data_IF_615853563248
#
_entry.id   IF_615853563248
#
_cell.length_a   1.000
_cell.length_b   1.000
_cell.length_c   1.000
_cell.angle_alpha   90.00
_cell.angle_beta   90.00
_cell.angle_gamma   90.00
#
_symmetry.space_group_name_H-M   'P 1'
#
loop_
_entity.id
_entity.type
_entity.pdbx_description
1 polymer ?
#
# COMPACT_ATOMS: atom_id res chain seq x y z
N UNK A 1 -18.15 3.36 -21.39
CA UNK A 1 -19.47 2.25 -20.43
C UNK A 1 -20.36 3.49 -20.01
N UNK A 2 -21.63 3.30 -20.26
CA UNK A 2 -22.57 3.80 -19.39
C UNK A 2 -23.02 3.26 -17.50
N UNK A 3 -22.64 4.34 -16.90
CA UNK A 3 -23.01 4.00 -15.61
C UNK A 3 -24.36 3.54 -14.84
N UNK A 4 -25.26 2.75 -14.53
CA UNK A 4 -26.61 2.79 -14.34
C UNK A 4 -27.16 3.25 -13.15
N UNK A 5 -25.86 2.54 -11.73
CA UNK A 5 -26.58 3.15 -10.43
C UNK A 5 -24.46 3.36 -10.06
N UNK A 6 -25.01 4.31 -9.04
CA UNK A 6 -24.11 4.76 -8.36
C UNK A 6 -24.13 4.44 -7.09
N UNK A 7 -23.45 4.52 -6.09
CA UNK A 7 -23.59 4.29 -4.16
C UNK A 7 -22.54 4.86 -3.73
N UNK A 8 -22.69 6.15 -3.14
CA UNK A 8 -21.75 6.40 -2.36
C UNK A 8 -21.98 5.80 -0.87
N UNK A 9 -20.75 5.13 -0.48
CA UNK A 9 -20.59 4.58 0.73
C UNK A 9 -19.82 5.48 1.76
N UNK A 10 -20.16 6.20 2.82
CA UNK A 10 -19.61 6.72 3.69
C UNK A 10 -19.30 6.00 5.27
N UNK A 11 -17.91 5.19 5.08
CA UNK A 11 -17.51 4.50 6.06
C UNK A 11 -16.46 5.22 6.86
N UNK A 12 -16.59 4.62 7.96
CA UNK A 12 -15.98 4.48 9.38
C UNK A 12 -15.69 3.54 10.12
N UNK A 13 -14.08 3.38 10.40
CA UNK A 13 -13.48 2.70 11.61
C UNK A 13 -14.58 2.48 12.81
N UNK A 14 -15.04 3.51 13.28
CA UNK A 14 -15.87 3.85 14.40
C UNK A 14 -17.00 3.04 13.96
N UNK A 15 -17.54 2.77 12.77
CA UNK A 15 -18.85 1.81 12.87
C UNK A 15 -18.46 0.65 12.67
N UNK A 16 -17.25 -0.09 12.70
CA UNK A 16 -16.85 -1.73 12.48
C UNK A 16 -17.82 -2.46 13.21
N UNK A 17 -17.57 -4.05 12.17
CA UNK A 17 -18.71 -5.07 12.77
C UNK A 17 -17.77 -5.71 13.36
N UNK A 18 -16.21 -5.48 13.28
CA UNK A 18 -15.07 -6.59 13.36
C UNK A 18 -13.78 -5.55 13.05
N UNK A 19 -12.78 -6.15 13.88
CA UNK A 19 -11.36 -5.63 13.73
C UNK A 19 -10.72 -4.77 14.82
N UNK A 20 -10.04 -3.66 13.91
CA UNK A 20 -9.56 -2.92 14.68
C UNK A 20 -9.46 -1.49 13.82
N UNK A 21 -9.30 -0.27 14.37
CA UNK A 21 -9.26 0.53 13.82
C UNK A 21 -8.79 0.95 12.65
N UNK A 22 -7.90 0.22 12.53
CA UNK A 22 -6.25 0.36 11.47
C UNK A 22 -6.93 -0.76 10.15
N UNK A 23 -7.66 -2.01 10.95
CA UNK A 23 -7.76 -3.53 9.90
C UNK A 23 -9.31 -3.27 10.14
N UNK A 24 -10.45 -3.16 9.34
CA UNK A 24 -11.42 -3.54 10.03
C UNK A 24 -12.70 -3.90 8.69
N UNK A 25 -13.66 -4.83 9.37
CA UNK A 25 -14.89 -5.05 8.07
C UNK A 25 -16.02 -4.54 8.65
N UNK A 26 -17.04 -3.96 8.07
CA UNK A 26 -18.05 -3.44 7.83
C UNK A 26 -19.66 -4.25 7.24
N UNK A 27 -20.36 -4.85 7.88
CA UNK A 27 -21.33 -5.37 7.26
C UNK A 27 -22.43 -4.62 6.65
N UNK A 28 -22.85 -4.39 5.12
CA UNK A 28 -23.97 -3.99 4.87
C UNK A 28 -25.35 -4.11 5.28
N UNK A 29 -25.96 -3.35 5.72
CA UNK A 29 -27.24 -3.35 6.32
C UNK A 29 -27.85 -4.62 4.77
N UNK A 30 -28.27 -3.98 3.63
CA UNK A 30 -28.09 -4.32 2.70
C UNK A 30 -27.46 -4.39 1.55
N UNK A 31 -27.35 -5.75 1.18
CA UNK A 31 -26.29 -6.26 -0.14
C UNK A 31 -26.90 -5.33 -1.39
N UNK A 32 -25.30 -5.35 -2.05
CA UNK A 32 -25.70 -4.39 -3.46
C UNK A 32 -25.40 -5.78 -3.86
N UNK A 33 -26.78 -5.69 -4.95
CA UNK A 33 -26.31 -6.61 -5.91
C UNK A 33 -26.24 -5.94 -7.06
N UNK A 34 -25.76 -7.10 -8.61
CA UNK A 34 -25.82 -5.74 -10.08
C UNK A 34 -27.40 -6.24 -9.94
N UNK A 35 -27.94 -5.84 -11.02
CA UNK A 35 -29.15 -5.82 -11.90
C UNK A 35 -29.38 -6.64 -12.78
N UNK A 36 -28.02 -7.07 -13.25
CA UNK A 36 -28.01 -8.10 -14.09
C UNK A 36 -26.98 -8.68 -14.22
N UNK A 37 -26.91 -9.94 -14.89
CA UNK A 37 -25.10 -11.09 -14.72
C UNK A 37 -24.35 -10.48 -15.63
N UNK A 38 -24.81 -9.68 -16.56
CA UNK A 38 -23.76 -8.66 -17.59
C UNK A 38 -23.42 -8.02 -16.94
N UNK A 39 -23.58 -7.19 -15.80
CA UNK A 39 -22.89 -6.12 -15.55
C UNK A 39 -21.73 -6.33 -14.63
N UNK A 40 -21.59 -5.11 -14.06
CA UNK A 40 -19.84 -5.13 -13.13
C UNK A 40 -20.01 -4.09 -12.35
N UNK A 41 -19.13 -4.20 -11.34
CA UNK A 41 -18.85 -3.55 -10.25
C UNK A 41 -17.40 -2.69 -10.61
N UNK A 42 -17.70 -1.26 -10.64
CA UNK A 42 -16.45 -0.50 -10.64
C UNK A 42 -15.87 -0.11 -9.15
N UNK A 43 -15.01 0.45 -8.28
CA UNK A 43 -15.54 1.14 -7.24
C UNK A 43 -13.86 1.94 -6.70
N UNK A 44 -14.43 3.02 -6.51
CA UNK A 44 -13.78 4.39 -6.68
C UNK A 44 -13.58 4.81 -5.16
N UNK A 45 -12.32 5.07 -4.63
CA UNK A 45 -12.19 5.85 -3.50
C UNK A 45 -12.56 7.37 -3.43
N UNK A 46 -12.95 8.42 -3.13
CA UNK A 46 -13.73 9.50 -3.17
C UNK A 46 -12.84 10.51 -2.64
N UNK A 47 -12.32 10.42 -1.34
CA UNK A 47 -11.79 11.25 -0.17
C UNK A 47 -11.37 9.91 1.08
N UNK A 48 -10.48 10.58 1.85
CA UNK A 48 -10.26 9.71 2.94
C UNK A 48 -9.99 10.99 4.08
N UNK A 49 -9.66 10.99 5.00
CA UNK A 49 -9.47 11.15 6.20
C UNK A 49 -9.19 10.05 7.57
N UNK A 50 -7.27 10.46 7.30
CA UNK A 50 -6.61 9.39 8.43
C UNK A 50 -5.94 9.98 9.08
N UNK A 51 -6.09 9.90 11.21
CA UNK A 51 -5.12 10.43 11.50
C UNK A 51 -3.67 9.55 11.29
N UNK A 52 -2.68 11.13 11.27
CA UNK A 52 -1.43 10.63 11.04
C UNK A 52 -0.57 10.51 12.69
N UNK A 53 -0.97 9.39 13.24
CA UNK A 53 -0.40 9.03 14.28
C UNK A 53 0.66 7.99 14.55
N UNK A 54 0.45 6.86 12.97
CA UNK A 54 1.32 5.93 13.22
C UNK A 54 2.78 6.34 13.22
N UNK A 55 3.52 5.47 14.27
CA UNK A 55 4.89 5.65 14.43
C UNK A 55 5.88 5.45 13.59
N UNK A 56 7.21 5.79 13.63
CA UNK A 56 8.06 5.08 12.34
C UNK A 56 8.98 4.22 12.97
N UNK A 57 9.14 4.07 14.52
CA UNK A 57 9.84 3.30 15.46
C UNK A 57 8.63 3.16 16.40
N UNK A 58 8.13 1.46 16.28
CA UNK A 58 6.72 0.73 17.02
C UNK A 58 6.88 -0.57 17.72
N UNK A 59 6.48 -1.20 18.21
CA UNK A 59 6.60 -2.02 18.63
C UNK A 59 6.93 -3.90 17.92
N UNK A 60 6.90 -3.39 16.71
CA UNK A 60 7.59 -4.34 15.68
C UNK A 60 8.68 -4.57 15.34
N UNK A 61 9.47 -3.15 15.61
CA UNK A 61 10.71 -2.90 15.30
C UNK A 61 11.44 -2.34 16.10
N UNK A 62 11.20 -2.05 17.25
CA UNK A 62 11.39 -1.52 17.90
C UNK A 62 12.63 -1.86 18.75
N UNK A 63 12.93 -3.26 18.78
CA UNK A 63 14.06 -4.14 19.61
C UNK A 63 15.09 -4.16 19.03
N UNK A 64 16.26 -4.24 19.12
CA UNK A 64 17.56 -4.07 18.46
C UNK A 64 18.82 -5.19 19.31
N UNK A 65 18.93 -6.06 18.07
CA UNK A 65 19.95 -6.81 19.10
C UNK A 65 21.28 -6.64 19.47
N UNK A 66 21.89 -6.74 20.20
CA UNK A 66 23.71 -6.29 20.14
C UNK A 66 24.60 -7.50 21.00
N UNK A 67 25.65 -7.66 20.30
CA UNK A 67 26.96 -8.16 21.07
C UNK A 67 27.96 -7.36 21.52
N UNK A 68 28.35 -7.12 22.70
CA UNK A 68 29.18 -6.18 23.30
C UNK A 68 30.37 -7.47 23.55
N UNK A 69 31.68 -7.17 23.38
CA UNK A 69 32.96 -7.81 23.66
C UNK A 69 33.55 -6.79 24.41
N UNK A 70 34.53 -7.18 25.51
CA UNK A 70 35.48 -6.22 26.10
C UNK A 70 35.81 -7.75 27.22
N UNK A 71 37.40 -7.23 27.00
CA UNK A 71 38.49 -8.17 27.19
C UNK A 71 38.08 -9.77 27.35
N UNK A 72 37.67 -10.14 25.87
CA UNK A 72 37.46 -11.36 25.46
C UNK A 72 36.20 -11.87 26.06
N UNK A 73 35.65 -11.37 27.04
CA UNK A 73 33.79 -11.67 27.80
C UNK A 73 32.95 -10.99 26.67
N UNK A 74 32.28 -11.84 26.29
CA UNK A 74 30.91 -11.75 25.61
C UNK A 74 29.94 -11.62 26.24
N UNK A 75 29.22 -10.09 25.70
CA UNK A 75 27.81 -10.27 26.19
C UNK A 75 26.79 -9.91 25.13
N UNK A 76 25.53 -10.52 25.22
CA UNK A 76 24.41 -10.74 24.02
C UNK A 76 23.16 -10.14 25.06
N UNK A 77 22.66 -9.27 24.54
CA UNK A 77 21.44 -8.79 24.78
C UNK A 77 20.76 -7.69 23.68
N UNK A 78 19.82 -7.14 24.09
CA UNK A 78 18.82 -6.60 23.33
C UNK A 78 18.28 -4.98 24.31
N UNK A 79 18.38 -3.67 23.41
CA UNK A 79 17.97 -2.81 23.35
C UNK A 79 16.48 -2.36 22.89
N UNK A 80 15.63 -1.69 23.70
CA UNK A 80 14.15 -1.02 23.31
C UNK A 80 14.26 0.03 22.56
N UNK A 81 14.36 0.38 21.53
CA UNK A 81 13.64 2.08 21.65
C UNK A 81 12.67 2.69 21.34
N UNK A 82 12.03 3.56 22.46
CA UNK A 82 10.66 4.07 22.72
C UNK A 82 9.64 4.50 21.42
N UNK A 83 8.81 3.83 20.89
CA UNK A 83 8.05 3.89 19.82
C UNK A 83 7.25 5.19 19.81
N UNK A 84 8.17 5.75 18.74
CA UNK A 84 7.90 7.30 18.41
C UNK A 84 8.55 7.59 17.17
N UNK A 85 8.28 8.77 16.34
CA UNK A 85 8.36 9.55 15.44
C UNK A 85 9.69 9.99 15.92
N UNK A 86 10.97 10.37 15.64
CA UNK A 86 12.28 10.47 15.58
C UNK A 86 12.59 11.25 14.35
N UNK A 87 13.43 12.59 14.75
CA UNK A 87 14.93 12.90 13.33
C UNK A 87 15.92 12.14 13.83
N UNK A 88 16.83 12.21 12.55
CA UNK A 88 17.73 10.90 12.58
C UNK A 88 19.00 11.53 14.46
N UNK A 89 19.00 12.92 14.54
CA UNK A 89 19.99 12.98 15.84
C UNK A 89 19.00 12.84 16.57
N UNK A 90 17.76 12.77 17.30
CA UNK A 90 17.03 11.76 18.52
C UNK A 90 17.09 10.45 18.28
N UNK A 91 16.68 9.79 17.11
CA UNK A 91 17.03 8.02 16.81
C UNK A 91 18.54 7.85 17.19
N UNK A 92 19.80 8.75 17.00
CA UNK A 92 21.05 8.42 17.09
C UNK A 92 21.30 8.26 18.67
N UNK A 93 20.53 9.62 19.08
CA UNK A 93 20.81 9.84 20.92
C UNK A 93 20.12 8.75 21.76
N UNK A 94 18.58 8.62 21.27
CA UNK A 94 17.90 7.33 21.85
C UNK A 94 18.64 6.14 21.79
N UNK A 95 18.99 5.84 20.40
CA UNK A 95 19.54 4.25 20.46
C UNK A 95 21.35 4.33 21.07
N UNK A 96 21.76 5.56 21.03
CA UNK A 96 23.36 5.21 21.93
C UNK A 96 22.78 5.91 23.14
N UNK A 97 21.71 6.03 23.83
CA UNK A 97 21.36 6.01 25.13
C UNK A 97 21.04 5.09 26.02
N UNK A 98 20.08 3.84 25.34
CA UNK A 98 20.16 2.50 25.72
C UNK A 98 20.96 1.82 25.28
N UNK A 99 21.98 2.03 24.42
CA UNK A 99 23.40 1.05 24.42
C UNK A 99 23.83 1.28 25.57
N UNK A 100 24.22 2.51 26.05
CA UNK A 100 25.00 2.86 26.73
C UNK A 100 24.48 1.96 27.95
N UNK A 101 23.03 2.11 28.72
CA UNK A 101 22.49 1.71 29.71
C UNK A 101 22.63 0.26 29.68
N UNK A 102 22.24 -0.25 28.71
CA UNK A 102 22.54 -1.84 28.64
C UNK A 102 23.67 -2.46 28.98
N UNK A 103 24.60 -2.10 28.19
CA UNK A 103 26.07 -2.61 28.41
C UNK A 103 26.52 -2.11 29.82
N UNK A 104 25.92 -1.31 30.38
CA UNK A 104 26.40 -1.07 31.47
C UNK A 104 26.08 -1.85 33.04
N UNK A 105 24.85 -2.07 32.39
CA UNK A 105 24.12 -3.06 33.42
C UNK A 105 24.77 -4.16 33.44
N UNK A 106 25.10 -4.62 32.20
CA UNK A 106 25.93 -6.27 31.40
C UNK A 106 27.62 -6.38 32.18
N UNK A 107 27.89 -5.21 31.70
CA UNK A 107 29.38 -5.29 31.78
C UNK A 107 30.37 -4.54 32.75
N UNK A 108 28.96 -3.90 33.58
CA UNK A 108 29.96 -2.50 34.85
C UNK A 108 30.60 -1.57 33.97
N UNK A 109 30.18 -1.26 32.25
CA UNK A 109 31.30 -0.33 32.07
C UNK A 109 30.49 0.37 31.17
N UNK A 110 30.85 2.03 31.10
CA UNK A 110 30.05 2.53 30.20
C UNK A 110 31.17 3.06 29.14
N UNK A 111 30.16 2.77 27.80
CA UNK A 111 30.82 2.41 26.51
C UNK A 111 31.21 4.40 26.01
N UNK A 112 32.41 4.77 25.74
CA UNK A 112 32.33 6.20 25.03
C UNK A 112 31.73 6.01 23.54
N UNK A 113 30.54 5.47 23.62
CA UNK A 113 30.01 5.90 22.09
C UNK A 113 29.57 7.00 21.89
N UNK A 114 30.46 7.42 20.06
CA UNK A 114 29.96 8.73 19.69
C UNK A 114 29.36 8.03 18.26
N UNK A 115 28.33 8.72 18.06
CA UNK A 115 27.48 8.38 17.03
C UNK A 115 27.00 9.77 16.51
N UNK A 116 27.24 9.95 14.98
CA UNK A 116 26.94 10.97 14.17
C UNK A 116 26.04 10.98 13.24
N UNK A 117 26.15 12.06 12.55
CA UNK A 117 25.29 12.18 11.37
C UNK A 117 25.70 13.44 10.53
N UNK A 118 26.55 13.34 9.29
CA UNK A 118 26.75 14.41 8.59
C UNK A 118 25.33 14.60 7.48
N UNK A 119 24.91 15.84 7.66
CA UNK A 119 24.24 16.38 6.47
C UNK A 119 24.45 16.46 5.18
N UNK A 120 25.68 16.56 5.02
CA UNK A 120 26.24 16.54 3.77
C UNK A 120 26.31 15.39 3.18
N UNK A 121 26.66 14.21 3.36
CA UNK A 121 26.59 13.40 2.61
C UNK A 121 25.42 12.68 3.20
N UNK A 122 24.26 12.54 3.93
CA UNK A 122 23.41 12.39 4.55
C UNK A 122 23.74 10.92 4.97
N UNK A 123 24.82 10.78 5.80
CA UNK A 123 25.32 9.36 6.65
C UNK A 123 25.29 9.04 8.11
N UNK A 124 25.31 8.40 8.60
CA UNK A 124 25.10 8.32 10.17
C UNK A 124 26.95 7.90 10.43
N UNK A 125 28.01 7.72 10.89
CA UNK A 125 29.04 7.16 11.87
C UNK A 125 28.74 7.07 13.35
N UNK A 126 29.07 5.58 13.13
CA UNK A 126 29.19 4.99 14.36
C UNK A 126 30.81 4.76 15.20
N UNK A 127 31.22 5.00 16.35
CA UNK A 127 32.43 4.57 16.59
C UNK A 127 32.39 4.50 18.31
N UNK A 128 33.45 3.70 18.78
CA UNK A 128 33.88 3.60 19.97
C UNK A 128 34.92 4.71 20.63
N UNK A 129 35.10 5.17 21.53
CA UNK A 129 36.44 6.44 21.47
C UNK A 129 37.25 5.85 22.76
N UNK A 130 37.63 5.05 23.10
CA UNK A 130 38.17 4.54 24.11
C UNK A 130 39.84 5.04 24.22
N UNK A 131 39.90 5.24 25.48
CA UNK A 131 41.45 5.33 25.98
C UNK A 131 42.05 4.49 26.55
N UNK A 132 41.48 3.41 26.95
CA UNK A 132 42.39 2.19 27.70
C UNK A 132 42.84 1.33 26.53
N UNK A 133 43.67 0.42 27.00
CA UNK A 133 44.24 -0.72 25.89
C UNK A 133 43.48 -2.13 26.11
N UNK A 134 41.98 -1.75 26.62
CA UNK A 134 41.62 -2.62 26.51
C UNK A 134 40.63 -2.90 24.95
N UNK A 135 40.54 -4.19 24.35
CA UNK A 135 39.76 -4.37 23.26
C UNK A 135 38.33 -4.45 23.87
N UNK A 136 38.18 -3.85 23.12
CA UNK A 136 36.47 -3.39 23.37
C UNK A 136 35.38 -3.71 21.81
N UNK A 137 34.32 -4.07 21.27
CA UNK A 137 33.95 -4.36 20.10
C UNK A 137 32.47 -4.58 20.27
N UNK A 138 31.75 -3.65 19.70
CA UNK A 138 30.03 -4.03 19.65
C UNK A 138 30.03 -4.18 18.33
N UNK A 139 28.92 -4.97 18.08
CA UNK A 139 28.32 -5.63 16.89
C UNK A 139 26.55 -5.81 17.03
N UNK A 140 26.34 -5.07 16.19
CA UNK A 140 25.05 -4.67 15.47
C UNK A 140 24.20 -5.45 14.57
N UNK A 141 23.72 -6.55 15.01
CA UNK A 141 23.50 -8.10 13.81
C UNK A 141 22.11 -6.94 13.15
N UNK A 142 21.82 -7.62 11.58
CA UNK A 142 20.80 -7.07 11.13
C UNK A 142 19.23 -7.85 11.36
N UNK A 143 18.79 -7.61 12.27
CA UNK A 143 17.71 -8.39 13.37
C UNK A 143 16.66 -7.19 13.12
N UNK A 144 16.75 -5.99 12.70
CA UNK A 144 15.61 -5.19 12.61
C UNK A 144 15.83 -4.60 11.53
N UNK A 145 15.44 -4.88 10.37
CA UNK A 145 15.83 -4.52 8.89
C UNK A 145 15.01 -3.14 8.45
N UNK A 146 13.57 -2.79 9.51
CA UNK A 146 13.33 -1.52 9.51
C UNK A 146 14.45 -0.46 10.33
N UNK A 147 14.66 -0.38 11.14
CA UNK A 147 15.46 0.47 12.39
C UNK A 147 16.74 0.45 11.37
N UNK A 148 17.14 -0.38 11.15
CA UNK A 148 18.67 -0.68 10.62
C UNK A 148 18.38 0.13 9.09
N UNK A 149 17.66 0.45 8.42
CA UNK A 149 17.48 1.27 7.50
C UNK A 149 16.81 2.43 7.42
N UNK A 150 16.45 2.89 8.98
CA UNK A 150 16.62 4.23 9.02
C UNK A 150 17.72 5.05 9.73
N UNK A 151 18.65 3.83 10.06
CA UNK A 151 20.50 4.24 10.38
C UNK A 151 21.20 4.57 8.67
N UNK A 152 20.59 3.92 7.74
CA UNK A 152 20.97 3.70 6.79
C UNK A 152 21.93 2.57 6.43
N UNK A 153 21.85 1.73 7.46
CA UNK A 153 22.38 0.51 7.12
C UNK A 153 22.01 -0.67 6.39
N UNK A 154 22.49 -1.39 5.79
CA UNK A 154 21.96 -2.75 4.84
C UNK A 154 22.18 -4.08 5.47
N UNK A 155 23.71 -3.92 5.96
CA UNK A 155 23.90 -4.84 6.78
C UNK A 155 23.78 -4.89 8.24
N UNK A 156 24.67 -6.30 8.53
CA UNK A 156 25.47 -5.97 10.47
C UNK A 156 26.54 -5.04 9.91
N UNK A 157 26.65 -4.24 11.01
CA UNK A 157 28.08 -3.38 11.55
C UNK A 157 28.54 -3.71 12.85
N UNK A 158 29.71 -3.73 12.76
CA UNK A 158 31.13 -3.37 13.99
C UNK A 158 31.51 -2.28 14.20
N UNK A 159 31.50 -1.92 14.96
CA UNK A 159 32.71 -0.80 15.80
C UNK A 159 33.31 -1.41 16.55
N UNK A 160 34.18 -0.91 17.21
CA UNK A 160 35.28 -1.47 18.28
C UNK A 160 36.99 -0.49 17.84
N UNK A 161 37.58 -0.43 19.19
CA UNK A 161 39.05 -0.49 19.64
C UNK A 161 40.23 -1.80 20.16
N UNK A 162 40.37 -1.70 19.56
CA UNK A 162 42.08 -2.31 20.16
C UNK A 162 42.96 -1.37 21.35
N UNK A 163 43.26 -0.23 20.83
CA UNK A 163 44.02 0.43 21.17
C UNK A 163 43.42 1.87 21.16
N UNK A 164 43.65 3.37 21.86
CA UNK A 164 43.81 4.36 21.14
C UNK A 164 43.86 4.87 20.03
N UNK A 165 44.77 4.18 19.54
CA UNK A 165 45.42 4.51 17.81
C UNK A 165 44.68 3.49 16.97
N UNK A 166 43.95 2.29 17.76
CA UNK A 166 43.33 1.60 16.62
C UNK A 166 42.14 1.24 16.92
N UNK A 167 41.53 1.96 16.02
CA UNK A 167 39.96 2.19 16.19
C UNK A 167 38.92 1.59 14.30
N UNK A 168 38.06 1.51 14.98
CA UNK A 168 37.23 0.21 13.87
C UNK A 168 35.80 1.21 13.71
N UNK A 169 35.31 1.74 13.06
CA UNK A 169 34.38 2.82 12.70
C UNK A 169 33.29 2.32 11.82
N UNK A 170 31.82 2.12 12.13
CA UNK A 170 31.04 1.92 11.34
C UNK A 170 30.77 3.06 10.55
N UNK A 171 30.01 3.40 9.06
CA UNK A 171 29.66 4.47 8.15
C UNK A 171 28.65 3.44 7.56
N UNK A 172 27.46 4.44 7.62
CA UNK A 172 26.08 3.41 7.02
C UNK A 172 26.60 3.86 5.28
N UNK A 173 26.02 2.93 5.00
CA UNK A 173 26.74 2.36 3.32
C UNK A 173 25.44 3.03 2.58
N UNK A 174 24.51 3.36 2.91
CA UNK A 174 22.88 4.21 2.22
C UNK A 174 22.65 5.55 3.35
N UNK A 175 22.18 6.41 2.32
CA UNK A 175 21.78 7.49 3.59
C UNK A 175 20.75 7.38 4.58
N UNK A 176 20.53 7.82 5.18
CA UNK A 176 20.13 7.84 6.42
C UNK A 176 18.54 7.77 6.25
N UNK A 177 17.31 7.32 6.69
CA UNK A 177 16.03 7.17 5.71
C UNK A 177 15.35 6.69 7.07
N UNK A 178 15.21 8.39 8.14
CA UNK A 178 13.99 8.69 8.98
C UNK A 178 12.84 9.08 8.37
N UNK A 179 12.37 8.87 7.15
CA UNK A 179 11.24 9.92 6.64
C UNK A 179 10.11 8.55 7.11
N UNK A 180 9.13 9.00 7.31
CA UNK A 180 7.97 8.09 7.49
C UNK A 180 7.60 7.45 6.21
N UNK A 181 6.91 6.61 6.16
CA UNK A 181 6.39 6.53 4.74
C UNK A 181 5.45 7.38 3.92
N UNK A 182 5.91 7.75 2.87
CA UNK A 182 5.55 8.95 1.88
C UNK A 182 3.93 8.78 1.71
N UNK A 183 3.59 7.36 1.71
CA UNK A 183 2.49 7.13 1.37
C UNK A 183 1.36 5.97 2.25
N UNK A 184 0.60 6.65 2.61
CA UNK A 184 -0.39 5.29 3.01
C UNK A 184 -1.36 4.61 1.99
N UNK A 185 -1.45 3.51 1.84
CA UNK A 185 -2.23 2.54 0.91
C UNK A 185 -3.52 1.90 1.54
N UNK A 186 -4.60 2.19 0.69
CA UNK A 186 -5.68 1.32 1.41
C UNK A 186 -6.01 0.64 0.82
N UNK A 187 -6.61 -0.59 1.29
CA UNK A 187 -6.35 -1.80 0.87
C UNK A 187 -8.25 -2.54 1.01
N UNK A 188 -8.30 -3.75 0.43
CA UNK A 188 -9.36 -4.29 0.78
C UNK A 188 -9.70 -5.80 -0.01
N UNK A 189 -9.47 -6.79 0.98
CA UNK A 189 -9.66 -8.32 0.06
C UNK A 189 -11.04 -8.60 -0.05
N UNK A 190 -11.67 -8.09 0.08
CA UNK A 190 -13.53 -8.04 0.01
C UNK A 190 -14.18 -7.77 -1.59
N UNK A 191 -13.54 -6.21 -1.37
CA UNK A 191 -13.55 -5.44 -2.61
C UNK A 191 -12.73 -6.32 -3.96
N UNK A 192 -11.67 -6.73 -4.12
CA UNK A 192 -10.98 -6.50 -4.44
C UNK A 192 -10.41 -8.47 -4.54
N UNK A 193 -10.59 -9.14 -5.55
CA UNK A 193 -10.54 -10.15 -5.03
C UNK A 193 -9.55 -10.72 -7.01
N UNK A 194 -8.83 -9.60 -7.38
CA UNK A 194 -8.43 -10.30 -8.83
C UNK A 194 -7.43 -9.65 -9.15
N UNK A 195 -6.73 -10.62 -10.01
CA UNK A 195 -5.63 -10.35 -10.86
C UNK A 195 -5.34 -8.83 -11.57
N UNK A 196 -6.40 -8.16 -11.91
CA UNK A 196 -6.61 -6.74 -12.61
C UNK A 196 -5.09 -5.55 -12.25
N UNK A 197 -4.70 -5.84 -10.89
CA UNK A 197 -4.00 -4.99 -10.34
C UNK A 197 -2.83 -5.27 -10.58
N UNK A 198 -1.69 -5.60 -10.70
CA UNK A 198 -0.53 -6.15 -10.45
C UNK A 198 0.03 -4.99 -9.77
N UNK A 199 1.19 -5.17 -8.61
CA UNK A 199 2.06 -4.87 -7.98
C UNK A 199 3.04 -5.21 -7.90
N UNK A 200 4.29 -4.52 -8.36
CA UNK A 200 5.74 -5.31 -8.40
C UNK A 200 6.48 -5.26 -6.87
N UNK A 201 6.50 -6.56 -5.99
CA UNK A 201 7.23 -6.83 -5.41
C UNK A 201 8.02 -7.42 -5.24
N UNK A 202 9.57 -7.18 -5.14
CA UNK A 202 11.19 -7.57 -6.05
C UNK A 202 10.63 -7.61 -7.42
N UNK A 203 11.08 -8.94 -7.75
CA UNK A 203 10.72 -9.33 -8.67
C UNK A 203 9.80 -10.23 -9.35
N UNK A 204 8.93 -10.02 -8.42
CA UNK A 204 7.52 -11.09 -8.64
C UNK A 204 6.12 -10.06 -8.81
N UNK A 205 5.18 -10.22 -9.69
CA UNK A 205 4.20 -9.68 -10.09
C UNK A 205 2.80 -10.54 -8.96
N UNK A 206 2.44 -10.07 -7.80
CA UNK A 206 0.98 -10.48 -7.48
C UNK A 206 0.14 -9.47 -7.26
N UNK A 207 -1.21 -10.07 -7.28
CA UNK A 207 -2.27 -9.52 -7.19
C UNK A 207 -2.40 -8.50 -6.10
N UNK A 208 -3.05 -7.21 -6.64
CA UNK A 208 -2.97 -6.06 -5.70
C UNK A 208 -4.36 -5.94 -5.07
N UNK A 209 -4.14 -5.89 -3.79
CA UNK A 209 -5.61 -5.42 -2.89
C UNK A 209 -5.79 -4.02 -2.98
N UNK A 210 -4.81 -2.99 -3.66
CA UNK A 210 -4.95 -1.62 -3.07
C UNK A 210 -5.91 -1.12 -4.17
N UNK A 211 -6.51 -0.09 -3.09
CA UNK A 211 -7.58 0.64 -3.54
C UNK A 211 -7.30 1.89 -4.04
N UNK A 212 -6.47 2.40 -2.79
CA UNK A 212 -5.99 3.96 -3.40
C UNK A 212 -4.93 3.86 -2.46
N UNK A 213 -3.68 5.05 -3.29
CA UNK A 213 -2.30 5.43 -2.75
C UNK A 213 -2.31 7.01 -2.45
N UNK A 214 -2.20 7.07 -0.59
CA UNK A 214 -2.28 8.33 -0.51
C UNK A 214 -1.30 8.85 -0.25
N UNK A 215 -0.84 9.77 -0.43
CA UNK A 215 0.50 10.78 -0.44
C UNK A 215 0.12 11.29 0.83
N UNK A 216 1.60 11.19 2.02
CA UNK A 216 1.52 11.69 3.41
C UNK A 216 1.89 13.26 3.35
N UNK A 217 1.52 14.30 2.85
CA UNK A 217 1.74 15.62 3.10
C UNK A 217 1.79 16.70 4.21
N UNK A 218 1.60 15.66 4.94
CA UNK A 218 1.36 16.79 6.65
C UNK A 218 2.32 16.52 7.30
N UNK A 219 2.38 16.55 8.62
CA UNK A 219 3.27 16.99 9.79
C UNK A 219 2.36 15.55 10.58
N UNK A 220 3.21 14.49 10.89
CA UNK A 220 2.73 13.91 12.13
C UNK A 220 1.84 14.25 13.62
N UNK A 221 0.95 13.63 13.97
CA UNK A 221 -0.34 14.09 14.84
C UNK A 221 -1.52 15.27 14.02
N UNK A 222 -0.69 15.29 13.06
CA UNK A 222 -2.13 15.47 12.14
C UNK A 222 -3.17 14.84 11.43
N UNK A 223 -4.18 15.52 10.69
CA UNK A 223 -5.35 14.62 9.82
C UNK A 223 -4.44 14.79 8.21
N UNK A 224 -4.15 13.39 8.13
CA UNK A 224 -4.34 13.07 6.75
C UNK A 224 -5.79 13.45 6.04
N UNK A 225 -6.11 14.72 4.89
CA UNK A 225 -7.09 15.06 4.28
C UNK A 225 -7.13 14.80 2.89
N UNK A 226 -7.58 13.52 1.95
CA UNK A 226 -6.88 13.22 0.91
C UNK A 226 -8.39 13.35 -0.08
N UNK A 227 -8.38 13.67 -1.13
CA UNK A 227 -9.73 13.82 -2.39
C UNK A 227 -8.66 13.30 -3.52
N UNK A 228 -9.53 11.88 -4.06
CA UNK A 228 -8.79 11.86 -5.24
C UNK A 228 -9.09 12.55 -6.60
N UNK A 229 -8.44 13.08 -7.16
CA UNK A 229 -7.78 13.96 -8.27
C UNK A 229 -7.53 13.07 -9.44
N UNK A 230 -7.71 12.03 -9.48
CA UNK A 230 -7.95 11.33 -10.75
C UNK A 230 -8.81 9.84 -11.73
N UNK A 231 -10.35 10.21 -10.54
CA UNK A 231 -10.77 9.46 -11.05
C UNK A 231 -10.35 8.21 -11.17
N UNK A 232 -9.24 7.77 -10.38
CA UNK A 232 -8.83 6.21 -10.84
C UNK A 232 -10.14 5.25 -9.89
N UNK A 233 -10.26 4.35 -10.78
CA UNK A 233 -11.44 3.11 -10.68
C UNK A 233 -11.10 1.83 -10.68
N UNK A 234 -11.38 1.14 -9.93
CA UNK A 234 -11.22 -0.29 -10.08
C UNK A 234 -12.15 -1.34 -10.19
N UNK A 235 -12.04 -2.11 -10.87
CA UNK A 235 -13.07 -3.28 -11.54
C UNK A 235 -12.92 -3.88 -10.52
N UNK A 236 -14.45 -4.54 -10.08
CA UNK A 236 -14.92 -5.66 -9.00
C UNK A 236 -15.29 -7.05 -9.76
N UNK A 237 -14.59 -7.97 -8.60
CA UNK A 237 -15.43 -9.24 -9.67
C UNK A 237 -16.35 -9.91 -8.82
N UNK A 238 -16.35 -9.02 -7.69
CA UNK A 238 -18.01 -9.72 -6.85
C UNK A 238 -18.87 -9.20 -7.48
N UNK A 239 -20.00 -10.05 -7.88
CA UNK A 239 -21.43 -9.54 -8.12
C UNK A 239 -22.67 -9.37 -7.11
N UNK A 240 -22.31 -9.27 -5.93
CA UNK A 240 -22.73 -9.29 -4.45
C UNK A 240 -21.71 -8.51 -3.07
N UNK A 241 -22.11 -7.65 -2.98
CA UNK A 241 -21.38 -7.00 -1.86
C UNK A 241 -22.18 -6.80 -0.54
N UNK A 242 -21.75 -7.27 0.83
CA UNK A 242 -22.75 -7.44 1.30
C UNK A 242 -21.54 -7.14 2.72
N UNK A 243 -20.05 -7.47 2.55
CA UNK A 243 -19.28 -7.28 3.43
C UNK A 243 -17.96 -6.27 2.66
N UNK A 244 -17.79 -5.30 3.64
CA UNK A 244 -16.73 -4.24 3.32
C UNK A 244 -15.55 -4.48 4.17
N UNK A 245 -14.28 -4.97 3.75
CA UNK A 245 -13.13 -5.07 4.92
C UNK A 245 -12.14 -3.73 4.07
N UNK A 246 -11.71 -2.98 5.15
CA UNK A 246 -10.54 -1.76 4.83
C UNK A 246 -9.57 -2.03 5.87
N UNK A 247 -8.17 -1.67 5.08
CA UNK A 247 -7.29 -1.91 6.16
C UNK A 247 -5.88 -0.72 5.22
N UNK A 248 -5.38 0.18 6.08
CA UNK A 248 -4.50 0.83 5.87
C UNK A 248 -2.88 0.04 6.13
N UNK A 249 -2.36 0.48 5.42
CA UNK A 249 -1.05 -0.25 5.32
C UNK A 249 0.08 0.84 4.91
N UNK A 250 1.56 0.21 4.82
CA UNK A 250 2.77 1.41 3.98
C UNK A 250 3.21 0.06 2.80
N UNK A 251 4.32 0.58 2.40
CA UNK A 251 4.58 0.02 1.10
C UNK A 251 5.49 -1.37 1.54
N UNK A 252 5.59 -1.43 3.51
CA UNK A 252 6.11 -2.57 3.25
C UNK A 252 5.51 -3.25 4.68
N UNK A 253 4.48 -2.84 5.30
CA UNK A 253 3.43 -3.16 6.06
C UNK A 253 2.00 -3.46 5.89
N UNK A 254 1.19 -4.64 6.20
CA UNK A 254 -0.20 -4.66 5.92
C UNK A 254 -0.75 -3.80 7.38
N UNK A 255 -0.06 -3.15 7.92
CA UNK A 255 -0.90 -2.37 9.14
C UNK A 255 -0.06 -1.40 9.14
N UNK A 256 -1.09 -0.15 9.94
CA UNK A 256 -0.66 1.16 10.40
C UNK A 256 -1.18 0.96 11.41
N UNK A 257 -0.34 1.31 12.87
CA UNK A 257 -1.17 1.42 14.32
C UNK A 257 -1.44 2.88 14.35
N UNK A 258 -2.45 3.07 14.07
CA UNK A 258 -3.29 4.55 14.34
C UNK A 258 -3.65 5.09 16.19
N UNK A 259 -2.74 3.91 16.83
CA UNK A 259 -2.81 4.39 18.26
C UNK A 259 -4.97 4.48 18.90
N UNK A 260 -5.53 3.26 17.89
CA UNK A 260 -7.08 3.00 18.30
C UNK A 260 -7.82 4.55 17.81
N UNK A 261 -7.26 5.38 17.13
CA UNK A 261 -8.33 6.59 16.33
C UNK A 261 -8.73 6.30 15.20
N UNK A 262 -9.98 6.36 15.05
CA UNK A 262 -10.56 6.00 13.93
C UNK A 262 -10.31 7.18 12.86
N UNK A 263 -10.51 6.32 11.73
CA UNK A 263 -10.78 7.27 10.25
C UNK A 263 -12.01 6.67 9.46
N UNK A 264 -11.88 7.61 8.10
CA UNK A 264 -12.91 7.51 7.31
C UNK A 264 -12.65 7.47 6.03
N UNK A 265 -13.83 7.34 5.24
CA UNK A 265 -13.87 6.79 3.69
C UNK A 265 -14.61 7.04 2.69
N UNK A 266 -14.81 7.79 1.83
CA UNK A 266 -15.64 7.70 0.78
C UNK A 266 -15.19 6.65 -0.02
N UNK A 267 -16.22 5.51 -0.27
CA UNK A 267 -16.51 5.03 -1.52
C UNK A 267 -17.75 5.19 -2.70
N UNK A 268 -17.50 4.85 -3.91
CA UNK A 268 -18.50 4.82 -4.83
C UNK A 268 -18.29 3.94 -5.32
N UNK A 269 -19.12 3.13 -5.49
CA UNK A 269 -19.29 1.99 -6.37
C UNK A 269 -20.30 1.77 -7.76
N UNK A 270 -20.19 1.92 -8.71
CA UNK A 270 -20.49 1.95 -10.06
C UNK A 270 -20.92 0.86 -10.41
N UNK A 271 -22.05 0.42 -10.95
CA UNK A 271 -22.66 -0.95 -11.93
C UNK A 271 -22.44 -0.42 -13.34
N UNK A 272 -21.69 -1.05 -13.96
CA UNK A 272 -21.35 -0.34 -15.60
C UNK A 272 -22.45 -1.91 -15.90
N UNK A 273 -22.76 -1.63 -17.69
CA UNK A 273 -23.13 -2.08 -18.57
C UNK A 273 -22.80 -2.34 -19.99
N UNK A 274 -22.67 -3.44 -20.75
CA UNK A 274 -22.39 -3.44 -22.23
C UNK A 274 -23.67 -3.26 -22.88
N UNK A 275 -24.83 -3.89 -21.97
CA UNK A 275 -26.02 -3.61 -22.97
C UNK A 275 -26.73 -1.85 -22.63
N UNK A 276 -26.06 -1.81 -24.11
CA UNK A 276 -26.94 -0.21 -24.27
C UNK A 276 -28.13 -0.76 -24.90
N UNK A 277 -29.06 -0.86 -23.53
CA UNK A 277 -30.58 -0.76 -24.27
C UNK A 277 -30.97 0.28 -24.83
N UNK A 278 -31.63 -0.13 -26.31
CA UNK A 278 -31.82 1.23 -27.00
C UNK A 278 -33.00 1.87 -26.39
N UNK A 279 -33.82 1.40 -25.56
CA UNK A 279 -34.68 2.15 -24.94
C UNK A 279 -34.29 3.16 -23.91
N UNK A 280 -33.11 3.06 -23.36
CA UNK A 280 -32.54 4.15 -22.30
C UNK A 280 -31.71 4.73 -22.95
N UNK A 281 -31.26 4.89 -24.14
CA UNK A 281 -31.48 6.12 -25.32
C UNK A 281 -32.15 6.66 -25.50
N UNK A 282 -33.26 6.01 -25.73
CA UNK A 282 -34.42 6.50 -26.44
C UNK A 282 -35.21 7.64 -25.47
N UNK A 283 -35.13 7.34 -23.95
CA UNK A 283 -35.91 7.82 -23.09
C UNK A 283 -34.86 9.45 -22.75
N UNK A 284 -33.24 9.04 -22.76
CA UNK A 284 -32.86 10.04 -22.57
C UNK A 284 -32.79 11.31 -23.81
N UNK A 285 -33.04 10.61 -25.19
CA UNK A 285 -33.35 11.44 -25.91
C UNK A 285 -34.63 12.04 -26.60
N UNK A 286 -35.92 11.57 -25.36
CA UNK A 286 -36.65 12.58 -26.29
C UNK A 286 -37.40 13.34 -25.01
N UNK A 287 -36.41 13.28 -24.30
CA UNK A 287 -36.29 14.57 -23.46
C UNK A 287 -35.64 16.25 -23.80
N UNK A 288 -35.07 15.66 -24.98
CA UNK A 288 -34.26 17.03 -26.02
C UNK A 288 -34.94 16.93 -27.47
N UNK A 289 -35.67 18.11 -27.77
CA UNK A 289 -35.99 17.58 -29.03
C UNK A 289 -34.60 18.72 -30.19
N UNK A 290 -33.62 18.25 -30.34
CA UNK A 290 -32.72 18.76 -31.09
C UNK A 290 -32.86 17.70 -32.43
N UNK A 291 -32.95 18.73 -33.27
CA UNK A 291 -32.95 17.92 -34.87
C UNK A 291 -31.73 17.62 -35.35
N UNK A 292 -30.51 17.48 -34.85
CA UNK A 292 -29.53 16.83 -35.00
C UNK A 292 -29.27 15.56 -34.34
N UNK A 293 -30.18 15.25 -33.57
CA UNK A 293 -30.21 13.57 -32.70
C UNK A 293 -31.53 12.39 -33.69
N UNK A 294 -31.88 13.59 -34.11
CA UNK A 294 -32.88 12.75 -35.03
C UNK A 294 -32.05 12.33 -36.09
N UNK A 295 -31.18 12.73 -36.77
CA UNK A 295 -30.10 12.99 -37.56
C UNK A 295 -29.56 11.83 -37.23
N UNK A 296 -28.63 11.84 -36.11
CA UNK A 296 -27.88 10.61 -36.14
C UNK A 296 -28.33 8.90 -35.47
N UNK A 297 -29.76 9.22 -35.21
CA UNK A 297 -30.67 8.00 -35.18
C UNK A 297 -30.45 7.22 -36.04
N UNK A 298 -31.24 8.42 -36.95
CA UNK A 298 -31.44 7.77 -38.58
C UNK A 298 -30.46 6.87 -39.38
N UNK A 299 -29.25 7.75 -38.83
CA UNK A 299 -28.22 7.14 -39.45
C UNK A 299 -27.22 5.79 -39.07
N UNK A 300 -27.67 6.03 -37.49
CA UNK A 300 -27.59 4.89 -36.91
C UNK A 300 -28.08 3.72 -37.08
N UNK A 301 -29.28 3.65 -37.20
CA UNK A 301 -30.64 2.50 -37.80
C UNK A 301 -30.10 2.04 -39.18
N UNK A 302 -29.20 3.08 -39.91
CA UNK A 302 -29.35 2.47 -41.46
C UNK A 302 -28.09 1.83 -41.26
N UNK A 303 -27.09 2.05 -40.41
CA UNK A 303 -25.54 1.39 -40.02
C UNK A 303 -25.87 -0.05 -39.63
N UNK A 304 -26.96 0.18 -38.40
CA UNK A 304 -27.20 -1.42 -37.82
C UNK A 304 -27.76 -2.32 -38.99
N UNK A 305 -29.19 -1.91 -39.89
CA UNK A 305 -29.75 -2.86 -41.01
C UNK A 305 -28.89 -2.76 -42.09
N UNK A 306 -27.86 -2.56 -41.97
CA UNK A 306 -26.24 -2.45 -43.28
C UNK A 306 -25.70 -3.89 -42.55
N UNK A 307 -25.56 -3.93 -41.30
CA UNK A 307 -24.64 -5.10 -40.30
C UNK A 307 -25.29 -6.06 -40.43
N UNK A 308 -26.41 -6.05 -40.22
CA UNK A 308 -27.27 -7.05 -39.78
C UNK A 308 -27.51 -8.10 -41.03
N UNK A 309 -27.66 -7.13 -42.71
CA UNK A 309 -27.34 -7.50 -44.00
C UNK A 309 -26.29 -8.27 -43.99
N UNK A 310 -24.92 -7.56 -43.94
CA UNK A 310 -23.52 -8.19 -43.89
C UNK A 310 -23.54 -9.55 -43.16
N UNK A 311 -24.19 -9.61 -41.99
CA UNK A 311 -24.05 -11.07 -41.26
C UNK A 311 -25.13 -12.06 -42.32
N UNK A 312 -25.78 -12.02 -42.50
CA UNK A 312 -27.07 -12.42 -43.24
C UNK A 312 -26.69 -13.64 -44.69
N UNK A 313 -25.25 -12.06 -45.20
CA UNK A 313 -24.59 -12.85 -46.08
C UNK A 313 -23.63 -13.33 -45.92
N UNK A 314 -22.69 -13.25 -44.90
CA UNK A 314 -21.95 -14.36 -44.13
C UNK A 314 -22.21 -15.60 -43.74
N UNK A 315 -23.31 -15.77 -42.99
CA UNK A 315 -24.20 -16.86 -42.79
C UNK A 315 -24.66 -17.55 -43.91
N UNK A 316 -24.88 -17.13 -45.20
CA UNK A 316 -25.63 -18.19 -46.61
C UNK A 316 -24.38 -18.69 -46.70
N UNK A 317 -23.33 -17.78 -46.75
CA UNK A 317 -21.94 -18.32 -47.43
C UNK A 317 -21.29 -19.23 -46.85
N UNK A 318 -21.13 -19.45 -45.13
CA UNK A 318 -20.91 -20.21 -44.54
C UNK A 318 -22.08 -21.56 -44.73
N UNK A 319 -23.20 -21.39 -45.12
CA UNK A 319 -24.19 -22.73 -45.27
C UNK A 319 -23.68 -23.31 -46.29
N UNK A 320 -23.11 -22.20 -47.76
CA UNK A 320 -23.11 -23.11 -49.32
C UNK A 320 -21.52 -23.46 -48.72
N UNK A 321 -20.61 -23.16 -48.24
CA UNK A 321 -19.25 -24.15 -47.86
C UNK A 321 -19.76 -25.01 -47.25
N UNK A 322 -20.98 -25.25 -46.24
CA UNK A 322 -20.62 -26.42 -45.47
C UNK A 322 -21.43 -27.51 -45.91
N UNK A 323 -22.63 -27.29 -47.42
CA UNK A 323 -23.10 -27.95 -48.09
C UNK A 323 -22.68 -28.37 -49.27
N UNK A 324 -21.12 -27.77 -49.51
CA UNK A 324 -20.74 -28.21 -51.04
C UNK A 324 -18.94 -28.82 -50.21
N UNK A 325 -18.78 -28.90 -49.36
CA UNK A 325 -18.07 -29.87 -48.28
C UNK A 325 -18.91 -31.13 -48.30
N UNK A 326 -20.29 -31.39 -47.80
CA UNK A 326 -20.65 -32.09 -47.31
C UNK A 326 -21.22 -33.50 -48.74
N UNK A 327 -20.80 -32.49 -49.92
CA UNK A 327 -21.51 -33.10 -51.32
C UNK A 327 -19.40 -33.93 -51.83
N UNK A 328 -18.61 -32.93 -51.43
CA UNK A 328 -17.28 -33.66 -51.80
C UNK A 328 -16.99 -34.76 -51.02
N UNK A 329 -17.25 -35.50 -50.14
CA UNK A 329 -17.31 -36.69 -48.89
C UNK A 329 -17.60 -37.96 -49.62
N UNK A 330 -18.58 -37.98 -50.27
CA UNK A 330 -19.10 -39.70 -50.92
C UNK A 330 -18.57 -40.02 -52.31
N UNK A 331 -17.16 -40.14 -52.77
CA UNK A 331 -16.56 -40.36 -53.70
C UNK A 331 -15.41 -41.25 -53.59
#
# INVERSE_FOLDING_TARGET
MPVINAYNLFLSSANRTSGTSDAFRLQLFRPITLKSPNNWFTCRVGSCEIPYTYKLINSANNVINFVFIRNSVTYESTVTIAPGNYNILQLLDEFKSELIQAIQSLASYTPPLVFTYDRATGKATFSIEGTDSVTTNLYIPYTSPVFMRCLGMTSMFQIGYTSPSSRTDATSNQNVNVFQNPAVYVRSDTLIQTQNVECLIGTQSEPSDILAKIQVNVLPQTMILWTNATDLRVELTNKIIDEISLYLGSSTSYSLDLGNLDWSIRLTLEEHTDDVEEKDLAINLSRGTDPYVEDLMSKRQELLANLQKQKDILLQDATKKRSRKANQGEG
#
